data_IF_875884890375
#
_entry.id   IF_875884890375
#
_cell.length_a   1.000
_cell.length_b   1.000
_cell.length_c   1.000
_cell.angle_alpha   90.00
_cell.angle_beta   90.00
_cell.angle_gamma   90.00
#
_symmetry.space_group_name_H-M   'P 1'
#
loop_
_entity.id
_entity.type
_entity.pdbx_description
1 polymer ?
#
# COMPACT_ATOMS: atom_id res chain seq x y z
N UNK A 1 2.86 -11.17 -24.66
CA UNK A 1 3.63 -10.85 -23.43
C UNK A 1 3.58 -9.48 -23.12
N UNK A 2 2.23 -10.06 -22.05
CA UNK A 2 1.60 -8.59 -21.46
C UNK A 2 2.91 -7.84 -20.35
N UNK A 3 2.84 -6.93 -21.01
CA UNK A 3 3.83 -5.94 -20.06
C UNK A 3 2.75 -5.64 -18.51
N UNK A 4 3.79 -5.90 -17.50
CA UNK A 4 3.42 -5.17 -16.42
C UNK A 4 3.68 -4.11 -15.75
N UNK A 5 2.56 -2.79 -15.99
CA UNK A 5 3.10 -1.65 -16.08
C UNK A 5 3.24 -1.27 -14.24
N UNK A 6 4.11 -1.02 -13.71
CA UNK A 6 4.15 -0.75 -12.13
C UNK A 6 4.55 0.51 -11.90
N UNK A 7 3.50 1.45 -11.26
CA UNK A 7 3.75 2.98 -11.11
C UNK A 7 4.10 2.94 -9.48
N UNK A 8 4.93 3.63 -9.42
CA UNK A 8 5.57 3.75 -7.65
C UNK A 8 4.75 4.93 -6.91
N UNK A 9 4.32 4.67 -5.72
CA UNK A 9 2.93 5.20 -5.24
C UNK A 9 4.24 5.86 -4.02
N UNK A 10 4.06 6.34 -3.12
CA UNK A 10 4.51 7.07 -1.87
C UNK A 10 3.62 7.65 -1.01
N UNK A 11 3.33 6.40 0.55
CA UNK A 11 2.23 6.81 1.22
C UNK A 11 3.37 7.57 2.34
N UNK A 12 2.35 8.22 2.93
CA UNK A 12 2.96 9.29 3.97
C UNK A 12 3.03 7.63 5.11
N UNK A 13 4.23 8.03 5.97
CA UNK A 13 4.50 7.47 7.39
C UNK A 13 3.94 8.13 8.94
N UNK A 14 3.79 7.99 9.84
CA UNK A 14 3.89 8.88 11.01
C UNK A 14 5.29 8.93 11.23
N UNK A 15 5.04 9.53 12.36
CA UNK A 15 6.30 10.22 13.15
C UNK A 15 7.65 9.59 13.32
N UNK A 16 6.90 7.88 13.87
CA UNK A 16 7.71 6.74 14.19
C UNK A 16 8.63 6.32 12.70
N UNK A 17 7.76 6.37 11.44
CA UNK A 17 8.18 5.55 10.74
C UNK A 17 6.97 4.21 10.07
N UNK A 18 6.03 4.48 10.64
CA UNK A 18 4.72 3.40 10.82
C UNK A 18 3.95 3.76 9.55
N UNK A 19 3.24 2.39 8.83
CA UNK A 19 2.33 2.82 7.93
C UNK A 19 1.26 2.40 8.00
N UNK A 20 -0.09 2.61 7.83
CA UNK A 20 -1.68 2.67 8.04
C UNK A 20 -1.58 0.91 7.50
N UNK A 21 -2.52 0.55 7.69
CA UNK A 21 -2.91 -0.85 7.10
C UNK A 21 -4.30 -1.68 7.98
N UNK A 22 -4.96 -1.86 7.12
CA UNK A 22 -6.59 -2.08 7.20
C UNK A 22 -6.77 -3.77 7.39
N UNK A 23 -7.00 -4.48 8.11
CA UNK A 23 -7.62 -6.03 8.04
C UNK A 23 -8.64 -5.93 7.11
N UNK A 24 -8.03 -6.88 6.52
CA UNK A 24 -9.92 -7.33 5.16
C UNK A 24 -10.81 -8.23 5.76
N UNK A 25 -10.32 -8.99 6.57
CA UNK A 25 -11.35 -9.39 7.30
C UNK A 25 -12.15 -8.64 8.41
N UNK A 26 -11.65 -7.73 9.20
CA UNK A 26 -12.23 -7.53 10.46
C UNK A 26 -12.19 -5.62 10.29
N UNK A 27 -11.70 -5.50 9.20
CA UNK A 27 -12.06 -3.74 8.41
C UNK A 27 -11.07 -2.98 9.85
N UNK A 28 -10.80 -3.24 10.77
CA UNK A 28 -9.94 -2.85 11.77
C UNK A 28 -8.51 -2.36 11.05
N UNK A 29 -7.93 -1.20 11.36
CA UNK A 29 -7.02 -0.54 11.10
C UNK A 29 -6.06 -0.82 12.25
N UNK A 30 -4.65 -0.75 11.99
CA UNK A 30 -3.51 -0.85 13.11
C UNK A 30 -2.23 -0.11 12.16
N UNK A 31 -1.23 -0.05 12.51
CA UNK A 31 0.01 0.22 11.94
C UNK A 31 1.14 -1.17 12.08
N UNK A 32 1.61 -1.24 10.87
CA UNK A 32 3.42 -1.76 11.09
C UNK A 32 4.16 -0.55 10.74
N UNK A 33 5.18 -1.43 10.98
CA UNK A 33 6.37 -0.64 10.68
C UNK A 33 7.13 -1.10 9.31
N UNK A 34 7.77 0.57 8.94
CA UNK A 34 7.96 0.04 7.31
C UNK A 34 9.65 0.00 7.57
N UNK A 35 9.58 -1.53 6.82
CA UNK A 35 11.84 -1.28 6.35
C UNK A 35 11.83 -0.32 4.93
N UNK A 36 13.17 -0.29 4.95
CA UNK A 36 13.42 0.04 3.44
C UNK A 36 13.51 -1.34 2.51
N UNK A 37 13.59 -1.26 1.83
CA UNK A 37 13.86 -2.05 0.27
C UNK A 37 15.68 -2.87 0.93
N UNK A 38 15.31 -4.31 1.15
CA UNK A 38 16.93 -4.84 1.60
C UNK A 38 17.04 -4.38 2.91
N UNK A 39 16.19 -4.33 3.86
CA UNK A 39 17.23 -4.03 5.19
C UNK A 39 17.32 -5.86 5.57
N UNK A 40 18.27 -5.90 6.51
CA UNK A 40 18.40 -7.07 6.56
C UNK A 40 18.06 -7.86 7.90
N UNK A 41 17.79 -6.61 8.23
CA UNK A 41 16.75 -6.55 10.17
C UNK A 41 14.55 -7.07 9.54
N UNK A 42 14.50 -7.14 8.55
CA UNK A 42 13.33 -7.03 8.07
C UNK A 42 13.07 -8.62 8.16
N UNK A 43 11.96 -9.27 9.02
CA UNK A 43 11.26 -10.32 9.36
C UNK A 43 10.60 -11.12 8.17
N UNK A 44 11.67 -12.04 7.39
CA UNK A 44 11.01 -12.81 5.85
C UNK A 44 9.50 -13.21 6.80
N UNK A 45 8.32 -12.85 5.34
CA UNK A 45 6.67 -13.46 5.66
C UNK A 45 6.32 -14.03 4.45
N UNK A 46 5.63 -14.88 4.33
CA UNK A 46 5.02 -15.29 2.91
C UNK A 46 3.33 -14.73 3.35
N UNK A 47 2.76 -14.80 4.34
CA UNK A 47 1.83 -13.76 4.74
C UNK A 47 2.11 -13.40 6.36
N UNK A 48 0.98 -12.23 6.31
CA UNK A 48 1.01 -11.62 7.58
C UNK A 48 -0.22 -12.05 8.15
N UNK A 49 -0.37 -11.40 9.69
CA UNK A 49 -1.56 -11.95 10.85
C UNK A 49 -2.35 -10.15 10.87
N UNK A 50 -3.42 -10.42 11.32
CA UNK A 50 -3.96 -9.30 12.00
C UNK A 50 -3.75 -8.90 13.24
N UNK A 51 -2.69 -8.17 13.58
CA UNK A 51 -2.36 -7.77 14.80
C UNK A 51 -3.76 -7.80 15.97
N UNK A 52 -5.27 -7.44 15.87
CA UNK A 52 -6.01 -7.29 16.05
C UNK A 52 -7.38 -8.57 16.23
N UNK A 53 -7.36 -9.60 15.34
CA UNK A 53 -8.46 -10.14 15.17
C UNK A 53 -7.17 -11.58 15.16
N UNK A 54 -6.48 -11.79 14.38
CA UNK A 54 -5.21 -12.68 14.36
C UNK A 54 -5.71 -13.62 12.89
N UNK A 55 -6.72 -12.88 12.31
CA UNK A 55 -6.94 -13.54 10.54
C UNK A 55 -5.44 -13.40 9.86
N UNK A 56 -5.11 -14.40 8.75
CA UNK A 56 -4.06 -14.54 7.93
C UNK A 56 -4.52 -13.46 6.94
N UNK A 57 -3.59 -12.95 6.21
CA UNK A 57 -3.89 -12.51 4.67
C UNK A 57 -2.49 -12.16 3.98
N UNK A 58 -2.64 -12.29 2.78
CA UNK A 58 -1.73 -12.16 1.19
C UNK A 58 -0.92 -10.93 1.72
N UNK A 59 0.53 -10.48 1.40
CA UNK A 59 1.15 -9.78 1.48
C UNK A 59 0.47 -8.26 1.16
N UNK A 60 -0.20 -8.25 0.13
CA UNK A 60 -1.51 -7.30 -0.70
C UNK A 60 -2.29 -7.03 -0.52
N UNK A 61 -2.39 -7.49 0.64
CA UNK A 61 -4.33 -7.57 1.23
C UNK A 61 -4.46 -6.28 2.20
N UNK A 62 -3.40 -5.78 2.78
CA UNK A 62 -3.51 -4.54 3.65
C UNK A 62 -4.07 -3.38 3.58
N UNK A 63 -4.52 -2.69 2.18
CA UNK A 63 -4.90 -1.41 2.09
C UNK A 63 -5.69 -0.96 2.86
N UNK A 64 -5.62 0.24 3.22
CA UNK A 64 -6.95 0.88 3.59
C UNK A 64 -7.46 1.56 1.90
N UNK A 65 -9.03 1.99 2.44
CA UNK A 65 -9.53 2.26 1.46
C UNK A 65 -8.88 3.66 0.71
N UNK A 66 -8.84 4.48 1.41
CA UNK A 66 -8.82 5.79 1.28
C UNK A 66 -6.79 5.66 0.43
N UNK A 67 -6.06 4.80 0.98
CA UNK A 67 -4.77 4.42 0.08
C UNK A 67 -4.70 4.10 -1.00
N UNK A 68 -5.82 2.81 -1.47
CA UNK A 68 -6.34 2.53 -2.77
C UNK A 68 -6.85 3.86 -3.58
N UNK A 69 -7.76 4.46 -3.18
CA UNK A 69 -8.23 5.56 -3.40
C UNK A 69 -6.97 6.40 -4.21
N UNK A 70 -6.07 6.76 -2.87
CA UNK A 70 -4.96 7.91 -3.36
C UNK A 70 -4.23 7.29 -4.34
N UNK A 71 -3.98 5.71 -4.27
CA UNK A 71 -3.03 5.16 -5.57
C UNK A 71 -3.35 5.30 -6.94
N UNK A 72 -4.57 5.11 -6.95
CA UNK A 72 -5.70 5.59 -8.10
C UNK A 72 -5.25 6.31 -8.69
N UNK A 73 -5.88 7.55 -8.02
CA UNK A 73 -5.80 8.99 -7.91
C UNK A 73 -4.19 9.37 -8.56
N UNK A 74 -3.21 9.52 -7.56
CA UNK A 74 -1.52 9.71 -7.92
C UNK A 74 -1.42 8.78 -9.24
N UNK A 75 -1.67 7.71 -9.43
CA UNK A 75 -1.23 7.19 -10.89
C UNK A 75 -2.11 7.99 -12.20
N UNK A 76 -2.88 8.42 -11.88
CA UNK A 76 -3.46 9.02 -12.99
C UNK A 76 -2.82 9.50 -14.40
N UNK A 77 -2.27 10.47 -14.27
CA UNK A 77 -0.97 11.29 -14.90
C UNK A 77 -0.21 10.07 -15.75
N UNK A 78 0.08 8.80 -14.86
CA UNK A 78 1.05 7.96 -15.64
C UNK A 78 0.28 6.61 -16.31
N UNK A 79 -0.90 6.62 -15.90
CA UNK A 79 -1.94 6.37 -16.41
C UNK A 79 -1.97 6.56 -18.11
N UNK A 80 -2.52 7.91 -17.87
CA UNK A 80 -2.35 8.81 -19.21
C UNK A 80 -1.60 9.02 -20.50
N UNK A 81 -0.54 8.85 -19.50
CA UNK A 81 0.70 8.71 -20.86
C UNK A 81 0.97 7.20 -20.89
N UNK A 82 0.93 6.67 -20.75
CA UNK A 82 0.82 4.78 -20.88
C UNK A 82 -0.25 5.07 -22.59
N UNK A 83 -1.46 5.08 -21.56
CA UNK A 83 -2.30 4.87 -22.94
C UNK A 83 -2.10 5.94 -24.07
N UNK A 84 -1.65 7.04 -24.25
CA UNK A 84 -0.78 7.73 -24.83
C UNK A 84 0.24 7.64 -25.53
N UNK A 85 1.16 6.45 -25.22
CA UNK A 85 2.05 5.98 -25.70
C UNK A 85 1.72 4.77 -26.72
N UNK A 86 0.86 3.74 -26.05
CA UNK A 86 0.52 2.67 -26.50
C UNK A 86 -0.40 2.93 -28.05
N UNK A 87 -1.09 3.83 -27.57
CA UNK A 87 -1.82 4.45 -29.12
C UNK A 87 -1.22 5.18 -30.25
N UNK A 88 -0.57 6.32 -29.66
CA UNK A 88 1.13 6.22 -30.02
C UNK A 88 1.74 5.22 -31.58
N UNK A 89 2.21 4.26 -30.70
CA UNK A 89 3.00 2.75 -31.48
C UNK A 89 2.06 1.85 -31.97
N UNK A 90 0.75 2.19 -31.67
CA UNK A 90 0.20 1.30 -32.65
C UNK A 90 -0.39 1.82 -34.38
N UNK A 91 -0.64 3.38 -34.19
CA UNK A 91 -0.55 4.00 -35.20
C UNK A 91 0.72 4.49 -35.98
N UNK A 92 1.50 4.25 -35.14
CA UNK A 92 3.31 4.31 -36.55
C UNK A 92 2.88 3.21 -37.11
N UNK A 93 2.66 1.81 -36.30
CA UNK A 93 2.74 0.92 -37.63
C UNK A 93 1.72 1.14 -39.08
N UNK A 94 0.41 1.89 -39.15
CA UNK A 94 0.08 2.00 -40.22
C UNK A 94 0.41 2.77 -41.35
N UNK A 95 1.21 2.27 -42.66
CA UNK A 95 1.65 3.04 -43.54
C UNK A 95 0.16 3.36 -44.43
N UNK A 96 -0.01 4.95 -44.10
CA UNK A 96 -0.43 5.44 -45.49
C UNK A 96 -1.93 6.30 -44.35
N UNK A 97 -1.37 6.61 -43.05
CA UNK A 97 -2.23 7.40 -41.97
C UNK A 97 -1.42 8.31 -40.91
N UNK A 98 -1.79 9.47 -41.05
CA UNK A 98 -1.42 10.70 -40.43
C UNK A 98 -1.84 10.94 -39.21
N UNK A 99 -1.51 10.15 -38.08
CA UNK A 99 -2.03 10.18 -36.58
C UNK A 99 -1.90 11.36 -36.27
N UNK A 100 -2.56 12.09 -35.63
CA UNK A 100 -2.54 13.72 -34.88
C UNK A 100 -2.76 13.36 -33.62
N UNK A 101 -1.53 12.79 -32.82
CA UNK A 101 -2.17 12.81 -31.52
C UNK A 101 -3.18 14.05 -30.69
N UNK A 102 -4.44 13.32 -30.02
CA UNK A 102 -5.36 14.49 -29.12
C UNK A 102 -4.50 15.12 -28.39
N UNK A 103 -3.65 15.63 -27.80
CA UNK A 103 -3.11 16.64 -26.57
C UNK A 103 -3.93 16.52 -25.94
N UNK A 104 -5.49 16.77 -25.98
CA UNK A 104 -6.33 16.95 -24.92
C UNK A 104 -7.14 15.62 -24.39
N UNK A 105 -6.29 14.61 -24.72
CA UNK A 105 -6.29 13.27 -24.01
C UNK A 105 -6.62 13.24 -22.99
N UNK A 106 -7.53 13.04 -21.65
CA UNK A 106 -7.25 12.79 -19.94
C UNK A 106 -7.96 11.66 -20.08
N UNK A 107 -7.86 11.10 -18.87
CA UNK A 107 -9.20 9.95 -18.69
C UNK A 107 -9.27 10.77 -17.11
N UNK A 108 -9.41 11.38 -16.95
CA UNK A 108 -10.28 12.51 -16.32
C UNK A 108 -9.55 12.31 -14.53
N UNK A 109 -9.02 11.64 -14.07
CA UNK A 109 -8.42 10.82 -12.80
C UNK A 109 -8.57 12.08 -11.98
N UNK A 110 -9.21 12.53 -11.33
CA UNK A 110 -9.25 13.06 -9.92
C UNK A 110 -8.27 12.84 -9.26
N UNK A 111 -7.66 14.11 -8.89
CA UNK A 111 -6.43 14.48 -7.96
C UNK A 111 -6.98 14.38 -6.42
N UNK A 112 -6.51 13.14 -5.96
CA UNK A 112 -7.26 13.05 -4.60
C UNK A 112 -6.46 13.85 -3.25
N UNK A 113 -7.48 14.19 -2.09
CA UNK A 113 -6.67 14.60 -1.49
C UNK A 113 -5.50 14.06 -0.80
N UNK A 114 -4.47 14.97 -0.24
CA UNK A 114 -3.25 14.51 0.01
C UNK A 114 -3.53 13.42 1.50
N UNK A 115 -2.98 12.10 1.63
CA UNK A 115 -3.42 11.22 2.77
C UNK A 115 -2.00 11.98 4.00
N UNK A 116 -2.52 11.99 4.84
CA UNK A 116 -2.45 12.45 6.19
C UNK A 116 -2.26 11.31 7.28
N UNK A 117 -0.86 10.74 7.71
CA UNK A 117 -0.96 9.75 8.91
C UNK A 117 -0.32 10.20 10.33
N UNK A 118 -1.80 10.42 10.96
CA UNK A 118 -1.50 10.91 12.70
C UNK A 118 -1.14 9.55 13.46
N UNK A 119 -0.57 10.50 14.47
CA UNK A 119 0.23 9.82 15.52
C UNK A 119 -0.91 9.56 16.55
N UNK A 120 -1.94 8.70 16.25
CA UNK A 120 -2.95 8.35 17.25
C UNK A 120 -3.15 6.54 17.62
N UNK A 121 -2.35 5.97 17.71
CA UNK A 121 -1.63 4.79 18.17
C UNK A 121 -0.79 4.50 18.64
N UNK A 122 -0.49 3.13 20.18
CA UNK A 122 0.17 3.04 20.93
C UNK A 122 1.16 1.63 20.17
N UNK A 123 2.30 2.38 20.28
CA UNK A 123 3.60 1.03 19.85
C UNK A 123 3.53 -0.22 21.12
N UNK A 124 3.67 -1.06 20.07
CA UNK A 124 3.82 -2.51 20.85
C UNK A 124 4.67 -3.47 19.86
N UNK A 125 5.45 -4.24 20.55
CA UNK A 125 6.82 -5.12 20.31
C UNK A 125 6.35 -6.84 20.82
N UNK A 126 6.52 -7.49 19.48
CA UNK A 126 6.21 -8.85 19.80
C UNK A 126 7.16 -9.44 20.49
N UNK A 127 7.36 -10.22 21.16
CA UNK A 127 8.67 -10.85 22.28
C UNK A 127 9.05 -11.95 20.75
N UNK A 128 7.99 -12.28 20.10
CA UNK A 128 8.60 -13.44 19.31
C UNK A 128 9.74 -12.59 17.94
N UNK A 129 9.45 -11.29 17.42
CA UNK A 129 9.18 -10.88 16.13
C UNK A 129 10.15 -9.65 16.44
N UNK A 130 10.85 -9.15 17.38
CA UNK A 130 11.22 -7.73 18.08
C UNK A 130 11.33 -6.49 17.04
N UNK A 131 11.76 -7.08 15.77
CA UNK A 131 12.58 -6.16 14.27
C UNK A 131 11.55 -5.90 13.99
N UNK A 132 9.76 -6.08 14.61
CA UNK A 132 8.33 -6.22 13.36
C UNK A 132 7.65 -5.54 15.11
N UNK A 133 8.06 -4.19 15.55
CA UNK A 133 7.20 -3.41 15.73
C UNK A 133 5.37 -2.80 15.13
N UNK A 134 4.63 -2.75 16.10
CA UNK A 134 3.13 -2.84 15.35
C UNK A 134 2.62 -1.51 15.93
N UNK A 135 1.68 -0.57 15.55
CA UNK A 135 0.93 0.74 16.35
C UNK A 135 -0.32 -0.20 16.21
N UNK A 136 -0.96 -0.44 17.50
CA UNK A 136 -2.61 -0.43 17.20
C UNK A 136 -3.49 0.18 18.11
N UNK A 137 -4.71 0.41 18.05
CA UNK A 137 -5.40 1.20 19.14
C UNK A 137 -5.58 0.88 20.57
N UNK A 138 -5.53 1.96 21.58
CA UNK A 138 -5.21 1.89 22.96
C UNK A 138 -5.85 0.88 23.42
N UNK A 139 -7.00 0.56 23.16
CA UNK A 139 -8.06 -0.40 23.54
C UNK A 139 -7.82 -1.94 23.39
N UNK A 140 -7.10 -2.15 22.70
CA UNK A 140 -6.94 -3.24 21.98
C UNK A 140 -4.86 -4.24 22.68
N UNK A 141 -4.22 -3.35 23.23
CA UNK A 141 -2.93 -3.82 23.75
C UNK A 141 -3.00 -4.68 24.54
N UNK A 142 -4.02 -5.40 25.36
CA UNK A 142 -4.42 -6.65 26.15
C UNK A 142 -4.51 -7.39 25.85
N UNK A 143 -4.42 -7.97 24.36
CA UNK A 143 -4.40 -8.78 23.35
C UNK A 143 -4.08 -8.55 21.71
N UNK A 144 -2.92 -8.69 21.33
CA UNK A 144 -1.91 -8.74 20.14
C UNK A 144 -1.83 -10.05 19.68
N UNK A 145 -1.87 -9.92 18.04
CA UNK A 145 -1.42 -10.84 17.52
C UNK A 145 -0.24 -9.98 16.94
N UNK A 146 0.97 -11.35 16.84
CA UNK A 146 2.73 -11.11 16.15
C UNK A 146 1.96 -10.74 14.59
N UNK A 147 2.45 -9.60 13.65
CA UNK A 147 2.55 -9.67 12.31
C UNK A 147 2.36 -10.61 11.31
N UNK A 148 4.11 -11.52 12.02
CA UNK A 148 4.56 -12.36 11.23
C UNK A 148 4.19 -13.79 11.53
N UNK A 149 3.85 -14.10 12.71
CA UNK A 149 3.74 -15.54 12.98
C UNK A 149 2.38 -15.62 13.57
N UNK A 150 1.29 -14.44 13.66
CA UNK A 150 0.20 -14.67 14.76
C UNK A 150 -0.03 -15.19 15.98
N UNK A 151 0.88 -15.08 16.29
CA UNK A 151 1.05 -15.59 18.38
C UNK A 151 0.60 -14.70 18.70
N UNK A 152 -0.06 -15.20 19.96
CA UNK A 152 -0.41 -13.84 20.97
C UNK A 152 0.29 -13.26 21.68
N UNK A 153 0.22 -11.86 22.41
CA UNK A 153 1.04 -11.65 22.97
C UNK A 153 -0.09 -10.46 23.99
N UNK A 154 0.10 -10.18 24.99
CA UNK A 154 -0.14 -8.88 25.72
C UNK A 154 1.06 -7.69 26.18
N UNK A 155 0.83 -6.21 25.73
CA UNK A 155 1.91 -5.50 26.14
C UNK A 155 1.49 -5.39 27.55
#
# INVERSE_FOLDING_TARGET
MDEEIRIPVSLPLDSDGFLRRECPSCEREFKWFSHNEGDPNAEPATQYFCPLCGEPSGLDSWWTPAQLEYGYGSAGGAIDQVVKDAMSDLFKGMKGFTYKPNSSFSLDIETPDSLVEPDDMVMVEPPCHPNEPLKVPEDSTSRVHCLVCGTVFAV
#
